data_IF_626542006369
#
_entry.id   IF_626542006369
#
_cell.length_a   1.000
_cell.length_b   1.000
_cell.length_c   1.000
_cell.angle_alpha   90.00
_cell.angle_beta   90.00
_cell.angle_gamma   90.00
#
_symmetry.space_group_name_H-M   'P 1'
#
loop_
_entity.id
_entity.type
_entity.pdbx_description
1 polymer ?
#
# COMPACT_ATOMS: atom_id res chain seq x y z
N UNK A 1 51.18 20.70 39.16
CA UNK A 1 50.73 19.06 39.17
C UNK A 1 49.22 19.61 38.21
N UNK A 2 48.94 18.98 37.13
CA UNK A 2 47.50 18.84 36.35
C UNK A 2 46.75 18.18 37.28
N UNK A 3 45.34 19.00 37.81
CA UNK A 3 44.23 17.88 38.51
C UNK A 3 43.77 17.92 37.66
N UNK A 4 43.02 16.05 37.44
CA UNK A 4 42.27 15.80 36.45
C UNK A 4 40.69 16.31 36.69
N UNK A 5 40.06 16.31 35.41
CA UNK A 5 38.84 17.15 35.63
C UNK A 5 38.08 15.96 36.47
N UNK A 6 36.50 16.46 37.26
CA UNK A 6 36.32 15.32 37.92
C UNK A 6 35.50 14.55 37.31
N UNK A 7 35.40 12.99 38.04
CA UNK A 7 34.68 12.13 36.78
C UNK A 7 33.06 12.54 37.17
N UNK A 8 32.39 12.29 35.91
CA UNK A 8 30.95 12.53 36.17
C UNK A 8 30.10 11.69 36.96
N UNK A 9 29.47 12.03 38.13
CA UNK A 9 29.03 11.49 39.06
C UNK A 9 27.33 11.01 38.60
N UNK A 10 27.50 9.94 37.95
CA UNK A 10 25.91 9.30 37.59
C UNK A 10 25.10 9.52 39.11
N UNK A 11 24.31 10.15 38.40
CA UNK A 11 23.03 9.77 39.87
C UNK A 11 22.18 8.84 39.64
N UNK A 12 21.97 7.85 40.72
CA UNK A 12 21.01 6.95 40.04
C UNK A 12 19.76 6.94 40.02
N UNK A 13 19.42 8.10 39.72
CA UNK A 13 17.91 9.08 39.37
C UNK A 13 17.84 8.95 37.57
N UNK A 14 18.95 8.24 37.09
CA UNK A 14 19.12 8.56 35.80
C UNK A 14 18.27 7.87 35.21
N UNK A 15 16.55 7.65 34.93
CA UNK A 15 15.78 7.03 34.42
C UNK A 15 16.23 6.71 32.95
N UNK A 16 17.26 5.51 32.59
CA UNK A 16 17.20 5.40 31.06
C UNK A 16 16.08 5.92 30.37
N UNK A 17 15.66 6.41 29.36
CA UNK A 17 15.14 6.78 28.11
C UNK A 17 14.66 5.63 27.40
N UNK A 18 12.83 5.94 28.36
CA UNK A 18 11.93 4.86 27.66
C UNK A 18 12.45 5.15 26.26
N UNK A 19 13.06 3.35 25.95
CA UNK A 19 13.20 3.13 24.42
C UNK A 19 11.76 3.26 23.69
N UNK A 20 11.55 4.65 22.90
CA UNK A 20 10.60 4.23 21.96
C UNK A 20 10.90 3.13 21.04
N UNK A 21 10.30 2.33 21.24
CA UNK A 21 10.24 0.28 20.49
C UNK A 21 9.81 1.02 18.76
N UNK A 22 10.56 0.73 17.92
CA UNK A 22 10.37 1.25 16.87
C UNK A 22 9.30 0.14 16.37
N UNK A 23 8.61 0.87 14.93
CA UNK A 23 7.70 0.32 14.74
C UNK A 23 7.94 -1.06 14.12
N UNK A 24 9.60 -1.36 13.64
CA UNK A 24 9.96 -2.49 12.84
C UNK A 24 9.96 -3.82 14.38
N UNK A 25 10.66 -3.21 15.55
CA UNK A 25 10.88 -4.09 16.83
C UNK A 25 9.36 -4.43 17.31
N UNK A 26 8.66 -3.85 17.05
CA UNK A 26 6.83 -3.95 17.85
C UNK A 26 6.80 -5.23 16.87
N UNK A 27 6.80 -4.81 14.91
CA UNK A 27 6.08 -5.94 14.64
C UNK A 27 7.02 -7.42 14.45
N UNK A 28 8.19 -7.16 14.61
CA UNK A 28 8.79 -8.20 14.78
C UNK A 28 8.62 -8.71 16.70
N UNK A 29 8.55 -8.18 17.52
CA UNK A 29 8.30 -8.71 18.63
C UNK A 29 6.87 -9.40 18.93
N UNK A 30 5.83 -9.07 18.03
CA UNK A 30 3.95 -9.79 18.06
C UNK A 30 4.20 -10.68 17.20
N UNK A 31 5.08 -10.65 16.07
CA UNK A 31 5.17 -12.09 15.23
C UNK A 31 5.80 -13.04 15.64
N UNK A 32 6.78 -13.12 16.35
CA UNK A 32 7.53 -13.96 17.70
C UNK A 32 6.83 -14.27 18.44
N UNK A 33 5.89 -13.51 19.44
CA UNK A 33 5.18 -13.71 20.71
C UNK A 33 3.81 -14.58 19.50
N UNK A 34 3.63 -14.53 18.73
CA UNK A 34 2.45 -15.02 18.09
C UNK A 34 3.26 -16.44 17.46
N UNK A 35 4.28 -16.59 17.32
CA UNK A 35 4.69 -17.89 16.90
C UNK A 35 4.28 -18.22 15.35
N UNK A 36 4.21 -17.00 14.43
CA UNK A 36 4.35 -16.71 13.15
C UNK A 36 5.66 -16.44 12.60
N UNK A 37 5.11 -16.86 10.66
CA UNK A 37 6.69 -17.05 9.96
C UNK A 37 6.85 -15.84 9.36
N UNK A 38 8.00 -15.81 8.91
CA UNK A 38 9.02 -14.60 8.45
C UNK A 38 8.16 -13.98 7.45
N UNK A 39 6.68 -14.33 6.38
CA UNK A 39 5.93 -14.15 5.72
C UNK A 39 5.27 -13.11 6.26
N UNK A 40 4.46 -13.34 7.49
CA UNK A 40 3.63 -12.36 7.95
C UNK A 40 4.46 -10.82 8.61
N UNK A 41 5.88 -11.12 8.68
CA UNK A 41 6.35 -9.70 9.60
C UNK A 41 7.05 -8.89 8.03
N UNK A 42 7.15 -9.78 7.01
CA UNK A 42 7.39 -9.07 5.62
C UNK A 42 6.36 -8.43 4.90
N UNK A 43 4.92 -8.80 5.41
CA UNK A 43 3.98 -8.56 4.35
C UNK A 43 3.69 -7.60 5.50
N UNK A 44 3.70 -7.49 6.80
CA UNK A 44 3.39 -6.35 7.73
C UNK A 44 4.30 -4.48 7.52
N UNK A 45 5.47 -5.16 7.57
CA UNK A 45 6.81 -4.38 7.23
C UNK A 45 6.06 -3.70 5.58
N UNK A 46 5.86 -4.43 4.87
CA UNK A 46 5.43 -4.06 3.43
C UNK A 46 4.46 -3.03 3.61
N UNK A 47 3.43 -3.31 4.50
CA UNK A 47 1.98 -2.63 4.50
C UNK A 47 2.30 -0.98 5.73
N UNK A 48 3.45 -1.29 6.24
CA UNK A 48 3.61 -0.30 6.96
C UNK A 48 4.69 0.85 6.01
N UNK A 49 5.41 0.40 5.40
CA UNK A 49 6.29 1.35 4.44
C UNK A 49 5.16 1.82 3.48
N UNK A 50 4.25 1.50 2.97
CA UNK A 50 3.52 2.03 2.30
C UNK A 50 2.13 3.12 2.53
N UNK A 51 1.96 3.26 4.43
CA UNK A 51 1.09 3.56 4.91
C UNK A 51 1.27 4.20 6.03
N UNK A 52 1.18 5.76 5.92
CA UNK A 52 1.58 6.21 7.13
C UNK A 52 0.68 5.82 8.47
N UNK A 53 1.38 4.92 9.78
CA UNK A 53 0.68 4.38 10.76
C UNK A 53 1.38 4.69 11.83
N UNK A 54 0.73 5.32 12.84
CA UNK A 54 1.35 5.91 13.75
C UNK A 54 2.02 5.00 14.41
N UNK A 55 3.47 4.86 15.23
CA UNK A 55 3.91 4.13 15.64
C UNK A 55 3.99 3.86 17.15
N UNK A 56 3.39 2.95 17.62
CA UNK A 56 2.16 2.58 18.98
C UNK A 56 2.15 0.58 18.74
N UNK A 57 2.11 0.16 19.82
CA UNK A 57 1.71 -1.41 20.06
C UNK A 57 0.64 -1.67 19.25
N UNK A 58 -0.61 -1.06 19.67
CA UNK A 58 -2.10 -0.87 19.12
C UNK A 58 -2.21 -1.63 17.53
N UNK A 59 -1.49 -0.44 16.88
CA UNK A 59 -0.81 -0.30 15.40
C UNK A 59 -0.36 -0.79 15.10
N UNK A 60 0.66 -2.06 15.54
CA UNK A 60 1.81 -2.55 15.47
C UNK A 60 1.17 -4.39 15.59
N UNK A 61 0.08 -3.94 16.60
CA UNK A 61 -0.45 -5.31 16.34
C UNK A 61 -1.98 -5.61 15.35
N UNK A 62 -2.28 -4.23 14.79
CA UNK A 62 -3.34 -4.70 13.81
C UNK A 62 -2.01 -4.68 12.33
N UNK A 63 -1.45 -4.00 12.53
CA UNK A 63 -0.43 -4.50 10.98
C UNK A 63 -0.24 -6.19 10.81
N UNK A 64 0.06 -6.58 12.13
CA UNK A 64 0.05 -8.03 12.19
C UNK A 64 -1.10 -8.85 11.68
N UNK A 65 -2.42 -8.16 12.29
CA UNK A 65 -3.61 -8.86 12.37
C UNK A 65 -4.26 -8.64 10.74
N UNK A 66 -3.95 -7.53 10.20
CA UNK A 66 -4.23 -7.64 8.58
C UNK A 66 -3.11 -8.07 7.55
N UNK A 67 -2.04 -8.39 7.89
CA UNK A 67 -1.09 -9.53 7.81
C UNK A 67 -1.47 -10.82 7.38
N UNK A 68 -2.10 -11.23 8.71
CA UNK A 68 -2.46 -12.39 8.93
C UNK A 68 -3.69 -12.44 7.59
N UNK A 69 -4.49 -12.16 7.95
CA UNK A 69 -5.83 -11.91 7.09
C UNK A 69 -5.43 -11.77 5.27
N UNK A 70 -4.95 -11.33 5.18
CA UNK A 70 -3.79 -10.88 3.68
C UNK A 70 -3.73 -12.37 3.21
N UNK A 71 -2.66 -13.22 4.20
CA UNK A 71 -2.13 -14.56 4.13
C UNK A 71 -2.71 -15.61 4.45
N UNK A 72 -4.25 -15.06 4.87
CA UNK A 72 -5.42 -16.39 4.83
C UNK A 72 -4.95 -17.47 6.43
N UNK A 73 -4.19 -16.65 7.39
CA UNK A 73 -4.41 -17.32 8.56
C UNK A 73 -5.18 -17.03 9.31
N UNK A 74 -5.64 -17.75 10.22
CA UNK A 74 -6.35 -17.52 11.08
C UNK A 74 -6.25 -16.26 12.52
N UNK A 75 -6.86 -15.32 12.83
CA UNK A 75 -6.96 -14.23 13.42
C UNK A 75 -7.26 -14.68 14.51
N UNK A 76 -6.66 -14.56 15.96
CA UNK A 76 -7.17 -14.64 17.46
C UNK A 76 -8.32 -13.91 17.51
N UNK A 77 -9.42 -14.17 18.27
CA UNK A 77 -10.52 -13.49 18.68
C UNK A 77 -9.42 -12.63 19.82
N UNK A 78 -10.05 -11.21 19.84
CA UNK A 78 -9.83 -9.95 20.43
C UNK A 78 -10.43 -9.00 20.52
N UNK A 79 -10.18 -8.11 21.20
CA UNK A 79 -10.82 -6.79 21.40
C UNK A 79 -11.42 -6.13 20.10
N UNK A 80 -12.61 -6.22 19.98
CA UNK A 80 -13.73 -5.51 18.89
C UNK A 80 -12.48 -3.95 18.32
N UNK A 81 -11.81 -3.20 19.00
CA UNK A 81 -11.08 -2.37 18.95
C UNK A 81 -10.11 -2.28 18.16
N UNK A 82 -9.59 -3.44 17.88
CA UNK A 82 -7.98 -4.11 17.11
C UNK A 82 -8.71 -4.55 16.22
N UNK A 83 -9.72 -5.41 15.92
CA UNK A 83 -10.43 -5.83 14.98
C UNK A 83 -10.80 -4.85 13.86
N UNK A 84 -11.22 -3.38 14.20
CA UNK A 84 -12.32 -2.51 13.40
C UNK A 84 -10.90 -1.50 12.74
N UNK A 85 -9.55 -1.62 13.83
CA UNK A 85 -8.46 -0.90 12.90
C UNK A 85 -7.68 -1.79 12.63
N UNK A 86 -7.49 -3.34 12.29
CA UNK A 86 -7.12 -4.31 11.55
C UNK A 86 -8.04 -3.99 9.93
N UNK A 87 -9.30 -3.87 10.76
CA UNK A 87 -9.86 -3.76 9.30
C UNK A 87 -9.62 -2.30 8.09
N UNK A 88 -9.60 -1.05 8.85
CA UNK A 88 -9.99 -0.09 8.45
C UNK A 88 -8.27 -0.52 7.62
N UNK A 89 -7.18 -0.56 8.27
CA UNK A 89 -5.40 -0.58 7.68
C UNK A 89 -6.36 -1.36 6.69
N UNK A 90 -6.87 -2.55 6.75
CA UNK A 90 -6.80 -3.25 5.45
C UNK A 90 -7.18 -2.69 4.45
N UNK A 91 -8.72 -1.95 4.60
CA UNK A 91 -9.39 -0.81 3.77
C UNK A 91 -8.42 0.01 2.94
N UNK A 92 -7.56 0.64 3.85
CA UNK A 92 -6.55 1.49 3.07
C UNK A 92 -5.56 0.97 2.22
N UNK A 93 -4.84 0.04 2.64
CA UNK A 93 -3.74 -0.86 1.43
C UNK A 93 -4.87 -1.63 0.41
N UNK A 94 -5.75 -2.02 0.49
CA UNK A 94 -6.59 -2.57 -0.64
C UNK A 94 -6.98 -1.38 -1.80
N UNK A 95 -7.14 -0.30 -0.79
CA UNK A 95 -7.44 0.71 -2.05
C UNK A 95 -6.68 1.57 -2.98
N UNK A 96 -5.07 1.10 -2.29
CA UNK A 96 -3.99 1.48 -3.42
C UNK A 96 -4.11 0.53 -4.63
N UNK A 97 -3.59 1.63 -5.63
CA UNK A 97 -3.39 1.40 -6.80
C UNK A 97 -2.09 0.35 -6.73
N UNK A 98 -1.14 0.78 -6.18
CA UNK A 98 -0.02 -0.21 -5.97
C UNK A 98 -0.29 -1.71 -5.77
N UNK A 99 -1.30 -1.75 -4.57
CA UNK A 99 -1.80 -3.42 -4.51
C UNK A 99 -2.37 -4.23 -5.59
N UNK A 100 -3.42 -3.44 -6.05
CA UNK A 100 -3.76 -3.98 -7.44
C UNK A 100 -2.65 -4.27 -8.35
N UNK A 101 -1.84 -3.59 -8.73
CA UNK A 101 -0.69 -3.57 -9.53
C UNK A 101 -0.11 -4.85 -9.37
N UNK A 102 0.37 -4.97 -8.12
CA UNK A 102 1.39 -6.14 -7.04
C UNK A 102 0.57 -8.05 -7.27
N UNK A 103 -1.10 -7.91 -6.99
CA UNK A 103 -2.00 -8.82 -7.45
C UNK A 103 -1.57 -8.89 -8.52
N UNK A 104 -1.93 -8.21 -10.04
CA UNK A 104 -1.45 -8.43 -11.20
C UNK A 104 0.13 -8.77 -11.54
N UNK A 105 0.91 -8.86 -10.82
CA UNK A 105 1.91 -8.97 -11.44
C UNK A 105 2.78 -8.43 -12.15
N UNK A 106 2.51 -6.69 -11.74
CA UNK A 106 2.59 -5.61 -12.72
C UNK A 106 4.16 -5.19 -12.00
N UNK A 107 5.25 -5.10 -13.28
CA UNK A 107 6.42 -4.58 -12.70
C UNK A 107 6.39 -3.09 -11.85
N UNK A 108 7.73 -2.91 -11.26
CA UNK A 108 8.08 -1.43 -10.22
C UNK A 108 7.74 -0.32 -11.31
N UNK A 109 8.01 -0.33 -12.98
CA UNK A 109 8.29 0.79 -14.29
C UNK A 109 6.83 1.22 -14.12
N UNK A 110 5.92 -0.35 -15.00
CA UNK A 110 4.45 0.02 -15.27
C UNK A 110 3.73 -0.02 -13.97
N UNK A 111 4.25 0.47 -12.70
CA UNK A 111 3.12 0.69 -11.85
C UNK A 111 3.53 1.76 -11.92
N UNK A 112 4.23 2.79 -12.01
CA UNK A 112 4.50 4.36 -11.55
C UNK A 112 3.75 4.58 -12.56
N UNK A 113 3.71 4.14 -13.65
CA UNK A 113 2.99 4.61 -15.13
C UNK A 113 1.64 4.69 -14.70
N UNK A 114 0.76 3.66 -13.82
CA UNK A 114 -0.82 3.49 -13.60
C UNK A 114 -0.74 4.64 -12.50
N UNK A 115 -0.32 4.66 -11.58
CA UNK A 115 -0.07 5.51 -10.55
C UNK A 115 -0.08 7.27 -11.28
N UNK A 116 0.90 7.45 -11.99
CA UNK A 116 0.37 8.75 -12.50
C UNK A 116 -0.58 8.63 -13.09
N UNK A 117 -1.03 7.87 -14.23
CA UNK A 117 -2.13 7.91 -14.80
C UNK A 117 -3.37 8.33 -13.80
N UNK A 118 -3.21 7.70 -12.84
CA UNK A 118 -4.54 7.43 -11.87
C UNK A 118 -5.09 9.12 -11.40
N UNK A 119 -3.66 9.58 -10.89
CA UNK A 119 -3.95 11.06 -11.29
C UNK A 119 -3.94 11.77 -11.79
N UNK A 120 -3.47 11.84 -13.26
CA UNK A 120 -3.98 12.52 -14.35
C UNK A 120 -5.85 12.34 -14.76
N UNK A 121 -6.01 11.32 -14.52
CA UNK A 121 -7.63 11.11 -14.39
C UNK A 121 -8.20 11.19 -13.70
N UNK A 122 -7.87 11.66 -12.47
CA UNK A 122 -8.72 11.73 -10.97
C UNK A 122 -9.44 12.50 -11.62
N UNK A 123 -9.74 13.88 -11.72
CA UNK A 123 -10.91 14.85 -12.45
C UNK A 123 -12.03 13.93 -12.82
N UNK A 124 -11.65 13.25 -13.77
CA UNK A 124 -12.98 12.02 -15.03
C UNK A 124 -13.32 10.90 -14.15
N UNK A 125 -12.17 10.74 -12.66
CA UNK A 125 -12.77 8.89 -12.01
C UNK A 125 -13.56 9.50 -10.90
N UNK A 126 -13.02 11.00 -10.37
CA UNK A 126 -12.95 11.12 -8.67
C UNK A 126 -14.62 10.51 -7.91
N UNK A 127 -15.57 10.65 -8.61
CA UNK A 127 -16.93 10.19 -8.50
C UNK A 127 -17.50 8.43 -8.44
N UNK A 128 -16.19 7.35 -8.70
CA UNK A 128 -16.85 6.44 -8.65
C UNK A 128 -15.81 5.62 -7.50
N UNK A 129 -16.25 4.51 -7.41
CA UNK A 129 -15.50 3.96 -6.18
C UNK A 129 -13.37 3.93 -6.36
N UNK A 130 -13.05 3.59 -4.98
CA UNK A 130 -11.84 3.70 -5.34
C UNK A 130 -11.25 2.49 -6.10
N UNK A 131 -11.79 1.01 -5.96
CA UNK A 131 -11.26 -0.23 -6.83
C UNK A 131 -11.65 0.19 -8.13
N UNK A 132 -12.83 0.97 -8.48
CA UNK A 132 -12.96 1.23 -9.77
C UNK A 132 -12.10 2.21 -10.49
N UNK A 133 -11.60 3.01 -9.83
CA UNK A 133 -10.72 4.24 -10.30
C UNK A 133 -9.56 3.66 -10.88
N UNK A 134 -8.62 2.72 -9.55
CA UNK A 134 -7.65 2.14 -9.54
C UNK A 134 -7.81 0.81 -10.82
N UNK A 135 -8.83 0.62 -11.17
CA UNK A 135 -8.77 -0.83 -11.96
C UNK A 135 -8.78 -0.06 -13.37
N UNK A 136 -9.51 1.03 -13.33
CA UNK A 136 -9.63 1.71 -14.97
C UNK A 136 -8.30 2.66 -14.96
N UNK A 137 -7.32 3.27 -14.12
CA UNK A 137 -6.03 3.79 -14.75
C UNK A 137 -5.29 1.87 -14.60
N UNK A 138 -5.11 1.07 -13.96
CA UNK A 138 -4.58 0.07 -14.23
C UNK A 138 -5.22 -0.53 -15.91
N UNK A 139 -6.11 -0.70 -16.04
CA UNK A 139 -6.70 -1.27 -17.38
C UNK A 139 -5.87 -0.29 -18.89
N UNK A 140 -6.07 1.12 -18.55
CA UNK A 140 -5.99 2.36 -19.72
C UNK A 140 -4.25 2.08 -19.69
N UNK A 141 -3.54 2.23 -18.37
CA UNK A 141 -2.20 1.88 -18.53
C UNK A 141 -1.51 0.83 -19.04
N UNK A 142 -1.75 -0.12 -18.75
CA UNK A 142 -1.65 -1.72 -19.30
C UNK A 142 -1.87 -2.02 -20.84
N UNK A 143 -2.97 -1.34 -21.24
CA UNK A 143 -3.33 -0.91 -22.53
C UNK A 143 -2.22 -0.29 -23.64
N UNK A 144 -1.82 0.77 -22.74
CA UNK A 144 -0.51 1.65 -23.24
C UNK A 144 0.79 1.13 -23.33
N UNK A 145 1.24 0.31 -22.13
CA UNK A 145 2.21 -0.04 -21.71
C UNK A 145 2.64 -1.47 -22.79
N UNK A 146 1.64 -2.46 -22.49
CA UNK A 146 1.55 -3.87 -23.02
C UNK A 146 0.79 -3.68 -24.52
N UNK A 147 0.83 -2.88 -25.18
CA UNK A 147 -0.05 -2.30 -26.60
C UNK A 147 -0.01 -3.67 -27.88
N UNK A 148 0.98 -3.90 -28.04
CA UNK A 148 1.92 -5.15 -28.64
C UNK A 148 1.12 -6.38 -28.27
N UNK A 149 1.01 -6.70 -26.93
CA UNK A 149 0.62 -8.05 -26.51
C UNK A 149 -1.25 -7.84 -25.95
N UNK A 150 -1.43 -6.93 -26.38
CA UNK A 150 -3.20 -6.73 -26.29
C UNK A 150 -3.46 -6.17 -24.61
N UNK A 151 -2.92 -5.61 -24.14
CA UNK A 151 -2.96 -5.43 -22.58
C UNK A 151 -3.32 -6.48 -21.69
N UNK A 152 -3.49 -6.19 -20.77
CA UNK A 152 -3.95 -7.10 -19.48
C UNK A 152 -5.67 -7.07 -19.77
N UNK A 153 -6.40 -8.58 -19.35
CA UNK A 153 -7.17 -9.04 -19.44
C UNK A 153 -8.35 -8.40 -18.98
N UNK A 154 -9.30 -7.38 -18.69
CA UNK A 154 -10.59 -6.81 -18.07
C UNK A 154 -11.21 -7.81 -17.06
N UNK A 155 -11.24 -9.04 -17.54
CA UNK A 155 -11.99 -9.90 -16.67
C UNK A 155 -11.06 -10.14 -15.36
N UNK A 156 -9.82 -10.26 -15.24
CA UNK A 156 -8.37 -10.31 -15.10
C UNK A 156 -8.57 -9.51 -13.18
N UNK A 157 -8.36 -7.96 -13.92
CA UNK A 157 -8.17 -6.89 -13.81
C UNK A 157 -9.52 -6.37 -12.53
N UNK A 158 -10.81 -7.05 -13.46
CA UNK A 158 -11.81 -6.70 -12.62
C UNK A 158 -12.14 -7.65 -11.01
N UNK A 159 -11.40 -9.22 -11.35
CA UNK A 159 -11.48 -10.19 -10.19
C UNK A 159 -10.44 -9.72 -9.06
N UNK A 160 -9.45 -8.81 -9.70
CA UNK A 160 -8.29 -8.81 -8.60
C UNK A 160 -9.34 -7.79 -7.84
N UNK A 161 -9.61 -6.57 -8.63
CA UNK A 161 -10.19 -5.47 -7.96
C UNK A 161 -11.57 -5.71 -7.07
N UNK A 162 -11.94 -6.79 -7.08
CA UNK A 162 -13.61 -7.12 -6.63
C UNK A 162 -14.36 -6.59 -7.25
N UNK A 163 -13.96 -6.49 -8.14
CA UNK A 163 -15.38 -5.40 -9.10
C UNK A 163 -16.13 -6.70 -10.29
N UNK A 164 -17.46 -6.11 -10.81
CA UNK A 164 -17.51 -6.93 -12.09
C UNK A 164 -17.34 -6.21 -13.41
N UNK A 165 -17.06 -7.02 -14.06
CA UNK A 165 -16.14 -6.66 -15.61
C UNK A 165 -16.90 -5.87 -16.33
N UNK A 166 -18.33 -5.78 -16.53
CA UNK A 166 -19.01 -5.19 -17.01
C UNK A 166 -19.08 -3.63 -16.66
N UNK A 167 -19.27 -3.79 -15.21
CA UNK A 167 -19.10 -2.30 -14.51
C UNK A 167 -17.81 -1.66 -14.96
N UNK A 168 -16.80 -2.45 -14.87
CA UNK A 168 -15.26 -1.83 -15.39
C UNK A 168 -15.49 -1.10 -17.12
N UNK A 169 -16.06 -2.69 -17.64
CA UNK A 169 -16.38 -1.87 -19.48
C UNK A 169 -16.78 -0.50 -19.29
N UNK A 170 -18.13 -0.57 -19.00
CA UNK A 170 -18.90 0.19 -18.71
C UNK A 170 -18.47 1.72 -18.71
N UNK A 171 -17.58 1.69 -17.19
CA UNK A 171 -17.27 2.90 -16.77
C UNK A 171 -15.70 3.41 -17.67
N UNK A 172 -15.21 2.19 -18.07
CA UNK A 172 -14.01 2.85 -19.24
C UNK A 172 -14.72 3.36 -20.53
N UNK A 173 -15.72 3.10 -21.19
CA UNK A 173 -16.67 3.67 -22.20
C UNK A 173 -16.77 4.74 -22.30
N UNK A 174 -16.86 5.67 -21.11
CA UNK A 174 -17.52 6.68 -20.36
C UNK A 174 -16.19 7.90 -20.32
N UNK A 175 -15.04 7.53 -20.50
CA UNK A 175 -13.96 7.80 -20.59
C UNK A 175 -13.06 7.95 -21.56
N UNK A 176 -13.58 6.69 -22.65
CA UNK A 176 -12.99 6.93 -23.72
C UNK A 176 -13.14 7.84 -25.09
N UNK A 177 -13.85 9.24 -24.56
CA UNK A 177 -14.08 10.57 -25.09
C UNK A 177 -12.66 11.20 -24.88
N UNK A 178 -12.01 11.00 -23.70
CA UNK A 178 -10.89 11.63 -23.49
C UNK A 178 -9.60 10.84 -23.71
N UNK A 179 -9.61 9.96 -24.22
CA UNK A 179 -8.82 9.22 -24.68
C UNK A 179 -7.17 9.88 -25.09
N UNK A 180 -7.41 10.47 -26.23
CA UNK A 180 -6.44 11.09 -27.38
C UNK A 180 -5.87 11.70 -25.96
N UNK A 181 -6.19 12.94 -25.19
CA UNK A 181 -5.94 13.71 -24.55
C UNK A 181 -5.01 12.63 -23.05
N UNK A 182 -6.04 11.79 -22.47
CA UNK A 182 -5.16 11.38 -21.31
C UNK A 182 -3.85 10.55 -21.98
N UNK A 183 -3.36 10.29 -23.09
CA UNK A 183 -2.72 9.69 -23.52
C UNK A 183 -1.45 10.98 -24.13
N UNK A 184 -1.86 12.31 -24.36
CA UNK A 184 -1.04 13.31 -24.47
C UNK A 184 -0.42 13.62 -23.31
N UNK A 185 -1.29 13.55 -22.46
CA UNK A 185 -0.77 14.39 -20.99
C UNK A 185 0.58 13.24 -20.23
N UNK A 186 -0.27 12.14 -20.30
CA UNK A 186 0.91 10.43 -20.09
C UNK A 186 2.19 10.93 -20.85
N UNK A 187 1.84 11.02 -22.06
CA UNK A 187 3.47 11.00 -22.66
C UNK A 187 4.21 12.23 -22.40
N UNK A 188 3.49 13.37 -22.28
CA UNK A 188 4.03 14.70 -22.01
C UNK A 188 4.78 14.39 -20.38
N UNK A 189 4.09 14.34 -19.45
CA UNK A 189 4.36 14.03 -18.38
C UNK A 189 5.69 13.04 -18.11
N UNK A 190 6.10 12.05 -19.03
CA UNK A 190 7.43 10.83 -18.87
C UNK A 190 8.55 12.06 -20.09
N UNK A 191 8.04 13.01 -20.64
CA UNK A 191 8.92 13.19 -21.95
C UNK A 191 9.39 14.46 -21.36
N UNK A 192 8.91 15.39 -19.89
CA UNK A 192 9.30 16.44 -19.23
C UNK A 192 9.69 16.15 -17.96
N UNK A 193 9.58 14.99 -17.36
CA UNK A 193 10.27 14.23 -16.68
C UNK A 193 11.13 13.32 -16.70
N UNK A 194 11.83 12.94 -17.60
CA UNK A 194 12.73 11.94 -18.07
C UNK A 194 13.50 12.17 -17.44
N UNK A 195 14.58 11.42 -16.76
CA UNK A 195 15.71 11.12 -15.96
C UNK A 195 16.33 10.80 -17.07
#
# INVERSE_FOLDING_TARGET
MFKRPPVPKFHEECNTPKRNQDMYELISDIVFKMNLNDEVEKKSISIFNVLSIPNSYMHAQALVYCAMNELQYEVPETDEKLLYLAKCIQQQYSSLITTLCQKLKIDSKATTVCVTLLRQIQPLVQKLPKSLQNAIAVKIATDIIYLKQGGINIKLIAYQANITPEYLHNSINRIRPFAFQIIQDLFTYFNHHSI
#
